data_IF_523227723023
#
_entry.id   IF_523227723023
#
_cell.length_a   1.000
_cell.length_b   1.000
_cell.length_c   1.000
_cell.angle_alpha   90.00
_cell.angle_beta   90.00
_cell.angle_gamma   90.00
#
_symmetry.space_group_name_H-M   'P 1'
#
loop_
_entity.id
_entity.type
_entity.pdbx_description
1 polymer ?
#
# COMPACT_ATOMS: atom_id res chain seq x y z
N UNK A 1 -58.54 -2.63 36.73
CA UNK A 1 -59.72 -1.34 37.58
C UNK A 1 -59.47 -0.19 36.36
N UNK A 2 -60.95 -0.11 35.97
CA UNK A 2 -60.76 1.99 35.48
C UNK A 2 -61.30 2.21 36.93
N UNK A 3 -61.39 3.53 36.71
CA UNK A 3 -61.29 4.87 35.69
C UNK A 3 -60.30 5.61 36.33
N UNK A 4 -59.89 6.65 35.53
CA UNK A 4 -61.01 8.09 35.41
C UNK A 4 -60.25 9.34 34.19
N UNK A 5 -60.74 9.57 33.24
CA UNK A 5 -61.04 10.86 32.61
C UNK A 5 -60.35 12.07 33.05
N UNK A 6 -60.27 13.06 31.54
CA UNK A 6 -59.83 14.32 31.36
C UNK A 6 -60.01 15.56 31.94
N UNK A 7 -59.33 16.56 31.85
CA UNK A 7 -59.54 18.10 31.65
C UNK A 7 -60.57 18.89 32.71
N UNK A 8 -59.96 20.24 32.43
CA UNK A 8 -60.68 21.43 32.71
C UNK A 8 -59.46 22.61 33.95
N UNK A 9 -59.32 23.86 33.82
CA UNK A 9 -59.69 24.60 32.93
C UNK A 9 -58.90 26.35 32.94
N UNK A 10 -58.14 26.40 32.10
CA UNK A 10 -57.62 27.85 32.36
C UNK A 10 -56.73 28.78 33.20
N UNK A 11 -56.12 29.28 33.07
CA UNK A 11 -55.95 30.68 33.48
C UNK A 11 -54.27 31.35 34.45
N UNK A 12 -53.77 31.57 34.57
CA UNK A 12 -53.34 33.19 33.80
C UNK A 12 -52.11 33.68 33.12
N UNK A 13 -52.18 34.30 32.37
CA UNK A 13 -50.69 35.11 31.89
C UNK A 13 -50.09 36.06 33.13
N UNK A 14 -48.67 36.00 32.89
CA UNK A 14 -48.11 37.43 33.72
C UNK A 14 -46.41 37.06 32.75
N UNK A 15 -46.13 38.33 32.80
CA UNK A 15 -45.14 38.96 31.94
C UNK A 15 -43.98 38.68 32.58
N UNK A 16 -42.65 38.39 31.97
CA UNK A 16 -41.20 37.94 31.91
C UNK A 16 -40.78 39.16 31.41
N UNK A 17 -40.29 40.17 31.91
CA UNK A 17 -39.91 41.53 32.11
C UNK A 17 -38.20 41.01 31.29
N UNK A 18 -37.83 41.55 30.15
CA UNK A 18 -36.52 40.98 29.17
C UNK A 18 -35.76 42.46 29.57
N UNK A 19 -34.96 41.94 30.74
CA UNK A 19 -33.65 43.24 30.99
C UNK A 19 -32.73 43.10 29.83
N UNK A 20 -32.31 44.05 28.98
CA UNK A 20 -31.24 43.32 27.45
C UNK A 20 -30.11 44.32 28.03
N UNK A 21 -29.43 44.04 28.75
CA UNK A 21 -27.93 44.25 29.34
C UNK A 21 -26.97 44.67 28.51
N UNK A 22 -26.76 45.56 27.37
CA UNK A 22 -26.58 45.65 26.10
C UNK A 22 -24.22 45.85 26.54
N UNK A 23 -23.56 44.81 27.00
CA UNK A 23 -22.16 45.03 27.17
C UNK A 23 -21.69 45.20 25.56
N UNK A 24 -20.68 46.44 25.58
CA UNK A 24 -20.17 46.82 24.53
C UNK A 24 -18.54 46.23 24.47
N UNK A 25 -19.02 45.06 24.35
CA UNK A 25 -17.27 44.54 24.33
C UNK A 25 -16.80 44.97 23.33
N UNK A 26 -15.73 45.42 23.30
CA UNK A 26 -14.81 46.20 21.95
C UNK A 26 -14.01 44.93 21.60
N UNK A 27 -14.32 44.66 20.07
CA UNK A 27 -13.09 43.64 19.45
C UNK A 27 -12.10 43.90 19.54
N UNK A 28 -10.98 43.37 20.13
CA UNK A 28 -9.42 43.93 19.87
C UNK A 28 -9.34 42.95 18.60
N UNK A 29 -9.12 43.36 17.64
CA UNK A 29 -8.20 43.20 16.80
C UNK A 29 -7.01 42.79 16.71
N UNK A 30 -6.35 41.42 17.14
CA UNK A 30 -5.80 41.01 17.42
C UNK A 30 -4.64 40.54 16.42
N UNK A 31 -4.13 41.28 15.23
CA UNK A 31 -3.10 41.60 14.77
C UNK A 31 -1.89 41.94 15.49
N UNK A 32 -1.39 41.08 15.70
CA UNK A 32 -0.27 41.15 17.10
C UNK A 32 0.58 40.21 15.71
N UNK A 33 1.47 41.12 14.98
CA UNK A 33 2.78 40.58 14.16
C UNK A 33 4.07 39.99 15.20
N UNK A 34 3.76 38.38 15.43
CA UNK A 34 5.03 38.32 16.19
C UNK A 34 6.94 39.36 15.70
N UNK A 35 7.28 39.83 16.07
CA UNK A 35 8.41 40.65 15.67
C UNK A 35 9.68 39.67 16.32
N UNK A 36 9.51 38.33 15.53
CA UNK A 36 10.78 37.61 15.94
C UNK A 36 12.45 38.00 15.36
N UNK A 37 13.46 38.08 16.43
CA UNK A 37 14.80 37.94 15.97
C UNK A 37 15.28 36.53 15.65
N UNK A 38 15.58 36.36 14.52
CA UNK A 38 16.46 34.78 14.48
C UNK A 38 18.11 34.69 15.43
N UNK A 39 17.76 33.28 16.19
CA UNK A 39 18.79 33.23 17.23
C UNK A 39 19.90 33.30 16.51
N UNK A 40 20.95 33.48 17.05
CA UNK A 40 22.08 33.64 16.20
C UNK A 40 23.33 32.14 16.96
N UNK A 41 24.03 31.51 16.32
CA UNK A 41 24.76 30.15 16.57
C UNK A 41 26.34 30.58 15.60
N UNK A 42 27.15 29.71 16.06
CA UNK A 42 28.54 30.07 15.95
C UNK A 42 28.92 28.66 15.16
N UNK A 43 28.43 27.87 14.89
CA UNK A 43 29.04 26.01 14.37
C UNK A 43 28.19 25.61 13.47
N UNK A 44 28.29 26.21 12.28
CA UNK A 44 27.95 25.50 10.79
C UNK A 44 27.35 24.11 10.79
N UNK A 45 26.39 23.90 10.75
CA UNK A 45 26.20 22.43 10.52
C UNK A 45 25.83 22.06 11.75
N UNK A 46 25.51 22.62 13.29
CA UNK A 46 25.74 22.10 14.22
C UNK A 46 24.12 21.95 14.82
N UNK A 47 23.28 20.81 15.31
CA UNK A 47 21.92 20.88 15.36
C UNK A 47 21.73 21.57 16.83
N UNK A 48 20.76 22.27 16.49
CA UNK A 48 20.45 23.33 17.65
C UNK A 48 19.24 23.26 18.11
N UNK A 49 19.46 22.40 20.11
CA UNK A 49 18.54 21.71 20.89
C UNK A 49 17.73 23.50 21.31
N UNK A 50 16.85 23.30 20.22
CA UNK A 50 15.29 24.72 20.88
C UNK A 50 14.47 23.73 21.32
N UNK A 51 13.73 24.55 22.27
CA UNK A 51 12.39 24.10 23.31
C UNK A 51 11.14 23.96 22.00
N UNK A 52 10.83 23.37 20.70
CA UNK A 52 9.96 23.44 20.04
C UNK A 52 10.12 21.89 19.18
N UNK A 53 8.93 21.23 19.63
CA UNK A 53 8.65 19.98 19.49
C UNK A 53 8.45 19.78 18.28
N UNK A 54 8.87 18.49 17.59
CA UNK A 54 9.18 18.52 16.04
C UNK A 54 9.45 20.03 15.00
N UNK A 55 10.83 20.13 15.24
CA UNK A 55 11.98 20.79 14.89
C UNK A 55 13.06 20.75 14.89
N UNK A 56 13.76 19.98 13.55
CA UNK A 56 15.38 20.07 13.49
C UNK A 56 15.42 21.61 12.89
N UNK A 57 16.67 21.72 14.01
CA UNK A 57 16.82 23.11 13.52
C UNK A 57 18.65 23.02 13.81
N UNK A 58 19.11 23.70 12.50
CA UNK A 58 20.58 23.67 12.43
C UNK A 58 21.30 24.92 12.19
N UNK A 59 22.66 25.15 12.66
CA UNK A 59 23.23 26.43 12.73
C UNK A 59 23.96 26.54 10.70
N UNK A 60 23.25 27.48 9.95
CA UNK A 60 23.21 27.98 8.83
C UNK A 60 23.92 29.84 8.81
N UNK A 61 25.22 29.84 7.88
CA UNK A 61 25.20 31.61 7.31
C UNK A 61 25.14 32.17 9.19
N UNK A 62 25.55 31.64 10.54
CA UNK A 62 25.47 32.21 11.28
C UNK A 62 24.34 31.75 12.17
N UNK A 63 23.14 31.87 11.66
CA UNK A 63 21.43 31.70 12.51
C UNK A 63 20.94 30.26 12.52
N UNK A 64 20.34 30.21 13.81
CA UNK A 64 19.35 29.06 13.71
C UNK A 64 18.09 28.75 13.05
N UNK A 65 18.59 28.05 11.43
CA UNK A 65 17.38 27.54 10.92
C UNK A 65 16.51 26.23 10.99
N UNK A 66 15.38 26.42 11.22
CA UNK A 66 14.69 25.39 11.87
C UNK A 66 13.25 25.15 10.67
N UNK A 67 13.59 23.59 10.72
CA UNK A 67 12.79 23.01 9.58
C UNK A 67 11.96 22.05 10.33
N UNK A 68 10.41 21.86 10.08
CA UNK A 68 9.49 21.19 10.65
C UNK A 68 10.02 19.47 10.13
N UNK A 69 10.02 18.83 11.12
CA UNK A 69 10.14 17.35 11.31
C UNK A 69 8.81 16.58 10.92
N UNK A 70 9.08 15.71 9.09
CA UNK A 70 8.17 15.39 8.57
C UNK A 70 7.90 13.87 9.04
N UNK A 71 6.74 13.68 9.81
CA UNK A 71 6.41 12.79 10.65
C UNK A 71 6.45 11.32 9.39
N UNK A 72 6.54 9.98 9.55
CA UNK A 72 6.09 8.74 8.64
C UNK A 72 4.43 8.76 8.26
N UNK A 73 4.01 8.40 7.59
CA UNK A 73 2.84 8.10 6.97
C UNK A 73 2.87 6.51 8.31
N UNK A 74 1.58 6.82 8.36
CA UNK A 74 1.04 5.60 9.53
C UNK A 74 -0.25 4.98 8.72
N UNK A 75 -0.51 4.74 7.76
CA UNK A 75 -2.13 4.71 7.88
C UNK A 75 -2.31 3.54 7.31
N UNK A 76 -0.95 2.55 6.85
CA UNK A 76 -0.74 1.17 6.67
C UNK A 76 -0.95 0.28 8.00
N UNK A 77 -0.59 0.88 9.17
CA UNK A 77 -0.05 0.71 10.13
C UNK A 77 -1.62 0.35 10.94
N UNK A 78 -1.71 -0.70 11.82
CA UNK A 78 -2.73 -0.93 12.43
C UNK A 78 -2.52 -0.96 13.84
N UNK A 79 -0.93 -0.83 14.52
CA UNK A 79 -0.64 -0.75 15.79
C UNK A 79 0.20 0.34 16.01
N UNK A 80 0.27 1.55 16.69
CA UNK A 80 1.30 2.01 16.57
C UNK A 80 1.82 2.53 18.27
N UNK A 81 2.96 2.64 18.40
CA UNK A 81 3.59 2.98 19.60
C UNK A 81 3.20 5.04 19.64
N UNK A 82 2.42 4.88 20.55
CA UNK A 82 2.01 6.37 20.27
C UNK A 82 3.12 7.58 20.95
N UNK A 83 3.81 8.65 20.63
CA UNK A 83 4.97 9.19 21.09
C UNK A 83 4.87 9.65 22.62
N UNK A 84 6.18 9.50 23.24
CA UNK A 84 6.65 9.94 24.50
C UNK A 84 6.33 11.47 24.18
N UNK A 85 6.64 12.25 25.40
CA UNK A 85 6.54 13.57 26.22
C UNK A 85 7.70 13.91 24.50
N UNK A 86 8.63 13.27 24.72
CA UNK A 86 9.95 14.40 24.09
C UNK A 86 9.96 13.67 21.99
N UNK A 87 9.36 12.45 21.99
CA UNK A 87 9.33 11.81 20.41
C UNK A 87 7.99 12.54 19.49
N UNK A 88 8.78 13.03 18.04
CA UNK A 88 7.72 14.04 17.71
C UNK A 88 6.67 13.07 16.98
N UNK A 89 6.43 12.11 16.82
CA UNK A 89 6.19 11.16 15.66
C UNK A 89 5.06 10.18 16.55
N UNK A 90 4.49 9.56 16.64
CA UNK A 90 3.55 8.49 16.42
C UNK A 90 4.72 7.09 15.38
N UNK A 91 4.67 5.92 15.85
CA UNK A 91 5.52 4.93 14.95
C UNK A 91 5.16 3.94 15.28
N UNK A 92 4.88 3.23 13.93
CA UNK A 92 4.22 2.20 13.34
C UNK A 92 5.10 0.77 14.58
N UNK A 93 4.30 -0.22 15.07
CA UNK A 93 4.97 -1.15 15.67
C UNK A 93 5.98 -2.25 14.70
N UNK A 94 7.42 -2.24 14.58
CA UNK A 94 7.75 -2.89 13.85
C UNK A 94 7.57 -4.48 14.63
N UNK A 95 8.98 -5.19 13.84
CA UNK A 95 8.71 -6.72 14.44
C UNK A 95 10.44 -6.46 15.07
N UNK A 96 10.35 -8.09 15.46
CA UNK A 96 11.24 -8.34 16.81
C UNK A 96 11.70 -9.93 15.86
N UNK A 97 12.83 -9.77 15.17
CA UNK A 97 13.09 -10.87 13.94
C UNK A 97 14.97 -11.46 14.28
N UNK A 98 15.33 -12.82 14.42
CA UNK A 98 16.26 -13.04 14.73
C UNK A 98 17.13 -12.37 15.94
N UNK A 99 16.42 -11.64 17.14
CA UNK A 99 17.59 -10.68 18.05
C UNK A 99 17.45 -9.07 17.25
N UNK A 100 16.73 -9.07 15.99
CA UNK A 100 16.96 -7.59 15.31
C UNK A 100 15.79 -7.14 15.49
N UNK A 101 15.69 -5.70 15.79
CA UNK A 101 14.21 -4.86 15.47
C UNK A 101 14.50 -4.37 14.01
N UNK A 102 13.45 -4.42 13.67
CA UNK A 102 12.91 -4.57 11.93
C UNK A 102 11.57 -3.25 12.11
N UNK A 103 12.10 -2.31 11.40
CA UNK A 103 10.95 -1.86 10.95
C UNK A 103 10.01 -1.74 10.24
N UNK A 104 8.15 -1.34 10.17
CA UNK A 104 7.16 -1.92 9.31
C UNK A 104 6.95 -1.16 8.21
N UNK A 105 6.97 -2.03 7.52
CA UNK A 105 6.76 -1.60 6.46
C UNK A 105 8.22 -2.32 5.24
N UNK A 106 8.86 -2.63 6.25
CA UNK A 106 10.26 -3.44 5.86
C UNK A 106 10.36 -4.21 4.86
N UNK A 107 11.02 -4.68 3.74
CA UNK A 107 11.00 -6.05 2.64
C UNK A 107 12.11 -6.55 3.07
N UNK A 108 12.69 -7.59 2.75
CA UNK A 108 13.89 -8.18 2.33
C UNK A 108 13.64 -9.30 1.88
N UNK A 109 14.91 -10.28 1.39
CA UNK A 109 14.94 -11.53 0.53
C UNK A 109 15.78 -12.71 1.74
N UNK A 110 15.76 -13.46 1.93
CA UNK A 110 16.86 -14.57 2.47
C UNK A 110 18.37 -14.49 1.10
N UNK A 111 19.21 -14.40 2.57
CA UNK A 111 21.20 -14.42 1.53
C UNK A 111 21.28 -15.87 0.91
N UNK A 112 20.41 -16.79 1.60
CA UNK A 112 20.58 -18.00 0.86
C UNK A 112 19.99 -18.76 -0.26
N UNK A 113 18.30 -18.14 -0.13
CA UNK A 113 17.21 -18.57 -0.98
C UNK A 113 16.83 -17.14 -1.64
N UNK A 114 16.80 -16.70 -2.72
CA UNK A 114 16.69 -15.67 -3.30
C UNK A 114 14.80 -15.64 -3.80
N UNK A 115 14.33 -16.86 -3.47
CA UNK A 115 12.87 -16.89 -3.88
C UNK A 115 12.07 -16.57 -2.40
N UNK A 116 13.06 -16.92 -1.37
CA UNK A 116 12.35 -16.49 -0.11
C UNK A 116 12.37 -15.17 0.23
N UNK A 117 11.25 -14.59 0.50
CA UNK A 117 10.85 -13.06 0.46
C UNK A 117 10.50 -12.59 2.21
N UNK A 118 10.68 -11.74 2.66
CA UNK A 118 10.17 -11.38 4.54
C UNK A 118 9.49 -9.88 3.85
N UNK A 119 8.47 -10.25 4.75
CA UNK A 119 8.01 -8.52 5.15
C UNK A 119 7.45 -8.47 6.67
N UNK A 120 7.46 -7.25 7.25
CA UNK A 120 7.38 -6.55 8.15
C UNK A 120 6.20 -5.74 8.34
N UNK A 121 5.31 -6.28 8.98
CA UNK A 121 3.57 -5.07 9.39
C UNK A 121 3.25 -5.08 10.54
N UNK A 122 3.25 -3.92 11.20
CA UNK A 122 2.57 -4.23 12.79
C UNK A 122 3.03 -4.85 13.32
N UNK A 123 3.82 -5.29 13.06
CA UNK A 123 4.30 -6.80 14.37
C UNK A 123 4.17 -7.86 14.10
N UNK A 124 3.87 -7.98 12.29
CA UNK A 124 3.85 -9.50 11.93
C UNK A 124 4.86 -9.55 10.78
N UNK A 125 5.79 -10.64 10.70
CA UNK A 125 6.90 -10.94 10.02
C UNK A 125 5.83 -11.93 9.30
N UNK A 126 6.06 -11.99 7.94
CA UNK A 126 5.58 -12.70 6.39
C UNK A 126 6.72 -13.22 6.11
N UNK A 127 6.41 -14.83 6.03
CA UNK A 127 8.06 -15.08 5.19
C UNK A 127 7.33 -15.83 4.14
N UNK A 128 7.81 -16.06 3.05
CA UNK A 128 6.75 -16.55 1.70
C UNK A 128 7.91 -16.78 0.59
N UNK A 129 7.88 -18.04 -0.26
CA UNK A 129 8.50 -18.20 -1.34
C UNK A 129 7.69 -17.14 -2.54
N UNK A 130 8.60 -16.66 -3.30
CA UNK A 130 7.83 -16.23 -4.37
C UNK A 130 7.67 -16.93 -5.68
N UNK A 131 7.13 -17.19 -6.47
CA UNK A 131 6.42 -18.29 -7.72
C UNK A 131 6.50 -17.16 -8.68
N UNK A 132 7.70 -17.85 -9.74
CA UNK A 132 7.97 -17.60 -11.01
C UNK A 132 6.73 -17.75 -11.74
N UNK A 133 6.44 -16.48 -13.02
CA UNK A 133 6.08 -16.90 -14.26
C UNK A 133 6.54 -16.22 -15.16
N UNK A 134 6.63 -17.04 -16.73
CA UNK A 134 7.20 -16.97 -17.51
C UNK A 134 6.11 -17.06 -18.56
N UNK A 135 5.76 -15.67 -19.09
CA UNK A 135 4.93 -15.29 -20.69
C UNK A 135 5.52 -15.74 -21.60
N UNK A 136 6.65 -16.91 -21.72
CA UNK A 136 7.78 -17.28 -23.09
C UNK A 136 7.40 -18.86 -23.00
N UNK A 137 7.69 -19.71 -24.43
CA UNK A 137 7.91 -21.06 -24.38
C UNK A 137 9.33 -21.61 -24.04
N UNK A 138 10.16 -20.78 -23.85
CA UNK A 138 11.93 -21.19 -23.98
C UNK A 138 12.57 -19.79 -22.84
N UNK A 139 12.11 -19.77 -21.06
CA UNK A 139 12.70 -18.99 -20.71
C UNK A 139 13.87 -19.57 -20.15
N UNK A 140 14.67 -18.50 -20.76
CA UNK A 140 16.10 -18.62 -20.22
C UNK A 140 16.71 -19.01 -18.37
N UNK A 141 17.11 -19.82 -18.32
CA UNK A 141 17.24 -20.02 -16.25
C UNK A 141 17.53 -18.97 -15.65
N UNK A 142 17.53 -19.17 -14.27
CA UNK A 142 18.08 -18.18 -13.48
C UNK A 142 19.29 -18.11 -13.33
N UNK A 143 19.94 -16.58 -13.21
CA UNK A 143 21.06 -16.81 -13.00
C UNK A 143 21.18 -16.82 -11.60
N UNK A 144 22.68 -17.45 -10.99
CA UNK A 144 23.31 -17.74 -9.71
C UNK A 144 22.88 -16.30 -8.92
N UNK A 145 21.96 -16.44 -7.93
CA UNK A 145 21.70 -15.29 -7.50
C UNK A 145 20.15 -14.60 -7.33
N UNK A 146 19.93 -15.06 -8.53
CA UNK A 146 18.39 -14.96 -8.99
C UNK A 146 17.65 -15.65 -8.97
N UNK A 147 16.07 -15.92 -8.71
CA UNK A 147 14.77 -16.52 -8.28
C UNK A 147 14.07 -17.52 -9.70
N UNK A 148 13.98 -16.06 -10.67
CA UNK A 148 13.60 -16.73 -11.37
C UNK A 148 13.82 -16.33 -13.08
N UNK A 149 13.15 -17.46 -13.99
CA UNK A 149 13.56 -17.37 -14.98
C UNK A 149 13.83 -16.30 -16.28
N UNK A 150 14.25 -15.80 -16.86
CA UNK A 150 14.13 -14.33 -18.10
C UNK A 150 13.51 -14.88 -19.43
N UNK A 151 12.48 -14.21 -19.58
CA UNK A 151 11.82 -14.89 -21.32
C UNK A 151 12.99 -13.20 -22.11
N UNK A 152 12.59 -14.04 -23.31
CA UNK A 152 13.93 -13.22 -24.16
C UNK A 152 12.85 -12.36 -24.98
N UNK A 153 13.10 -10.18 -25.04
CA UNK A 153 12.35 -9.50 -25.40
C UNK A 153 11.50 -9.23 -24.30
N UNK A 154 10.53 -8.35 -24.45
CA UNK A 154 9.84 -7.50 -23.29
C UNK A 154 8.73 -7.03 -23.73
N UNK A 155 7.82 -8.62 -23.95
CA UNK A 155 6.49 -8.40 -24.21
C UNK A 155 5.55 -9.63 -23.35
N UNK A 156 4.33 -8.57 -23.30
CA UNK A 156 3.57 -9.39 -21.86
C UNK A 156 1.98 -8.95 -22.54
N UNK A 157 1.27 -10.54 -22.57
CA UNK A 157 0.04 -10.16 -22.98
C UNK A 157 -0.19 -9.90 -24.13
N UNK A 158 0.94 -9.31 -25.35
CA UNK A 158 0.89 -8.66 -26.72
C UNK A 158 1.41 -7.26 -26.35
N UNK A 159 1.34 -6.61 -25.11
CA UNK A 159 2.27 -5.15 -24.90
C UNK A 159 3.54 -5.42 -25.04
N UNK A 160 3.77 -4.00 -25.21
CA UNK A 160 5.60 -4.43 -25.34
C UNK A 160 5.74 -3.29 -23.73
N UNK A 161 6.68 -3.96 -22.80
CA UNK A 161 7.06 -3.60 -21.75
C UNK A 161 7.92 -2.64 -21.51
N UNK A 162 8.09 -1.14 -21.00
CA UNK A 162 9.25 -0.42 -21.02
C UNK A 162 10.11 -0.52 -19.65
N UNK A 163 8.90 -0.81 -18.89
CA UNK A 163 9.96 -0.87 -16.86
C UNK A 163 9.12 -2.12 -16.22
N UNK A 164 7.95 -1.66 -15.85
CA UNK A 164 7.23 -2.54 -15.11
C UNK A 164 6.12 -2.70 -15.70
N UNK A 165 5.40 -3.67 -15.58
CA UNK A 165 3.89 -4.46 -15.96
C UNK A 165 2.92 -4.86 -14.56
N UNK A 166 2.05 -4.88 -14.63
CA UNK A 166 1.25 -6.03 -13.64
C UNK A 166 -0.07 -6.89 -14.57
N UNK A 167 -0.10 -7.92 -13.96
CA UNK A 167 -1.62 -8.81 -14.70
C UNK A 167 -2.72 -7.89 -13.95
N UNK A 168 -4.01 -7.65 -14.65
CA UNK A 168 -5.08 -6.95 -14.27
C UNK A 168 -5.88 -7.97 -13.08
N UNK A 169 -6.16 -9.35 -13.41
CA UNK A 169 -6.59 -10.66 -13.03
C UNK A 169 -5.60 -11.03 -11.51
N UNK A 170 -4.57 -10.97 -11.76
CA UNK A 170 -3.40 -10.87 -10.88
C UNK A 170 -2.58 -10.01 -10.32
N UNK A 171 -2.93 -8.90 -9.82
CA UNK A 171 -2.10 -7.67 -9.62
C UNK A 171 -0.95 -7.58 -8.77
N UNK A 172 -0.75 -9.07 -8.03
CA UNK A 172 0.38 -9.45 -7.41
C UNK A 172 2.11 -10.24 -8.42
N UNK A 173 1.60 -10.50 -9.86
CA UNK A 173 2.14 -11.04 -10.57
C UNK A 173 2.70 -9.77 -10.89
N UNK A 174 4.16 -9.63 -10.69
CA UNK A 174 4.90 -8.05 -11.05
C UNK A 174 5.56 -8.90 -12.21
N UNK A 175 5.71 -8.28 -13.40
CA UNK A 175 7.01 -8.43 -14.71
C UNK A 175 7.73 -7.44 -14.56
N UNK A 176 8.90 -7.20 -15.10
CA UNK A 176 10.16 -6.25 -14.82
C UNK A 176 10.79 -6.43 -16.06
N UNK A 177 11.02 -5.52 -17.47
CA UNK A 177 12.02 -5.35 -18.35
C UNK A 177 13.42 -4.66 -18.21
N UNK A 178 14.08 -5.52 -18.02
CA UNK A 178 15.18 -4.95 -18.47
C UNK A 178 16.73 -5.47 -19.32
N UNK A 179 17.11 -4.24 -19.90
CA UNK A 179 17.97 -5.33 -20.82
C UNK A 179 17.56 -6.37 -22.04
N UNK A 180 16.48 -5.88 -22.65
CA UNK A 180 15.69 -7.07 -22.99
C UNK A 180 15.33 -8.57 -22.91
N UNK A 181 15.06 -8.24 -21.83
CA UNK A 181 14.74 -9.63 -20.91
C UNK A 181 13.41 -9.24 -20.25
N UNK A 182 12.44 -9.88 -19.47
CA UNK A 182 11.37 -9.66 -18.91
C UNK A 182 11.67 -10.85 -17.91
N UNK A 183 11.61 -10.23 -16.59
CA UNK A 183 11.35 -11.68 -15.43
C UNK A 183 10.01 -11.52 -14.42
N UNK A 184 9.38 -12.22 -14.43
CA UNK A 184 7.73 -11.98 -13.87
C UNK A 184 7.67 -12.64 -12.03
N UNK A 185 7.89 -12.20 -11.33
CA UNK A 185 7.18 -12.66 -9.62
C UNK A 185 5.87 -12.34 -9.39
N UNK A 186 5.29 -13.44 -8.67
CA UNK A 186 3.88 -13.57 -7.65
C UNK A 186 5.21 -13.19 -6.75
N UNK A 187 4.44 -12.46 -5.77
CA UNK A 187 4.75 -12.53 -4.41
C UNK A 187 3.47 -12.33 -3.22
N UNK A 188 3.43 -13.48 -2.48
CA UNK A 188 1.84 -13.46 -1.11
C UNK A 188 2.17 -11.79 -0.23
N UNK A 189 0.46 -11.39 -0.18
CA UNK A 189 0.42 -10.28 0.56
C UNK A 189 0.72 -10.82 1.56
N UNK A 190 1.13 -9.56 2.68
CA UNK A 190 1.49 -9.82 3.99
C UNK A 190 0.46 -10.34 5.36
N UNK A 191 0.85 -11.15 5.61
CA UNK A 191 -0.30 -11.23 6.94
C UNK A 191 -0.60 -10.53 7.73
N UNK A 192 -1.50 -9.48 7.73
CA UNK A 192 -2.08 -8.36 7.93
C UNK A 192 -2.35 -8.76 10.00
N UNK A 193 -2.02 -7.41 10.86
CA UNK A 193 -2.73 -7.52 12.32
C UNK A 193 -4.09 -7.55 12.00
N UNK A 194 -4.52 -6.43 11.71
CA UNK A 194 -6.26 -6.27 11.66
C UNK A 194 -7.14 -7.31 10.63
N UNK A 195 -8.56 -7.40 11.73
CA UNK A 195 -9.30 -8.58 11.16
C UNK A 195 -9.28 -8.11 9.55
N UNK A 196 -10.00 -8.97 9.06
CA UNK A 196 -10.52 -9.13 7.74
C UNK A 196 -11.68 -8.36 7.17
N UNK A 197 -12.30 -7.95 8.24
CA UNK A 197 -13.76 -6.74 8.35
C UNK A 197 -12.91 -5.29 8.52
N UNK A 198 -11.48 -4.74 9.06
CA UNK A 198 -10.82 -3.81 8.33
C UNK A 198 -10.02 -3.96 7.47
N UNK A 199 -9.43 -4.89 6.81
CA UNK A 199 -9.00 -4.72 5.65
C UNK A 199 -9.34 -4.19 4.37
N UNK A 200 -8.80 -3.29 3.88
CA UNK A 200 -9.10 -2.82 2.20
C UNK A 200 -8.37 -2.70 1.29
N UNK A 201 -8.61 -3.08 0.24
CA UNK A 201 -8.19 -3.10 -1.06
C UNK A 201 -8.45 -2.52 -1.95
N UNK A 202 -7.54 -1.22 -2.69
CA UNK A 202 -8.03 -0.61 -3.76
C UNK A 202 -8.04 -1.53 -4.93
N UNK A 203 -8.54 -1.15 -5.82
CA UNK A 203 -8.83 -1.77 -7.24
C UNK A 203 -7.59 -1.09 -7.97
N UNK A 204 -6.98 -2.60 -8.23
CA UNK A 204 -5.83 -2.50 -8.92
C UNK A 204 -4.23 -2.79 -8.00
N UNK A 205 -4.44 -2.55 -6.54
CA UNK A 205 -2.80 -3.15 -5.99
C UNK A 205 -3.01 -3.98 -5.59
N UNK A 206 -2.31 -4.94 -5.74
CA UNK A 206 -1.95 -6.30 -5.09
C UNK A 206 -2.25 -7.06 -3.68
N UNK A 207 -2.10 -5.75 -2.74
CA UNK A 207 -2.39 -6.10 -1.78
C UNK A 207 -3.62 -5.61 -0.34
N UNK A 208 -4.18 -6.11 0.32
CA UNK A 208 -4.94 -5.43 1.27
C UNK A 208 -4.14 -4.48 2.70
N UNK A 209 -4.72 -3.68 2.80
CA UNK A 209 -4.23 -2.85 3.91
C UNK A 209 -4.99 -2.46 5.32
N UNK A 210 -4.46 -2.30 6.37
CA UNK A 210 -6.01 -2.12 7.50
C UNK A 210 -6.50 -0.61 7.45
N UNK A 211 -7.73 -0.35 7.61
CA UNK A 211 -8.36 0.84 7.39
C UNK A 211 -8.15 1.60 8.62
N UNK A 212 -7.95 0.94 10.15
CA UNK A 212 -8.12 1.32 11.40
C UNK A 212 -6.68 1.24 12.53
N UNK A 213 -6.31 2.42 12.91
CA UNK A 213 -5.16 2.37 13.91
C UNK A 213 -5.82 2.32 15.06
N UNK A 214 -5.07 1.90 16.07
CA UNK A 214 -4.85 1.51 17.69
C UNK A 214 -3.43 1.51 18.14
N UNK A 215 -3.54 2.51 19.26
CA UNK A 215 -2.68 2.52 19.74
C UNK A 215 -2.70 1.33 20.72
N UNK A 216 -0.71 0.46 20.89
CA UNK A 216 -0.43 0.01 21.56
C UNK A 216 -0.37 -0.30 23.42
N UNK A 217 -1.78 -1.40 23.49
CA UNK A 217 -1.81 -0.99 24.84
C UNK A 217 -0.48 -1.94 26.05
N UNK A 218 -0.63 -3.41 25.09
CA UNK A 218 0.32 -4.37 25.36
C UNK A 218 1.88 -4.44 25.83
N UNK A 219 1.50 -2.56 26.43
CA UNK A 219 3.56 -2.48 25.91
C UNK A 219 4.63 -3.34 26.82
N UNK A 220 5.13 -4.64 26.05
CA UNK A 220 6.07 -5.41 26.77
C UNK A 220 5.59 -6.84 26.59
N UNK A 221 4.16 -7.04 26.67
CA UNK A 221 3.74 -8.37 25.75
C UNK A 221 4.45 -9.09 25.39
N UNK A 222 5.05 -10.50 25.49
CA UNK A 222 5.64 -11.60 24.99
C UNK A 222 4.34 -11.63 23.81
N UNK A 223 2.98 -11.74 24.34
CA UNK A 223 2.12 -12.67 23.60
C UNK A 223 1.77 -11.45 22.51
N UNK A 224 1.62 -12.58 21.52
CA UNK A 224 1.15 -11.68 20.30
C UNK A 224 -0.54 -11.36 19.91
N UNK A 225 -1.15 -10.73 19.12
CA UNK A 225 -2.41 -10.52 18.84
C UNK A 225 -2.67 -10.93 17.55
N UNK A 226 -3.79 -11.36 16.41
CA UNK A 226 -4.02 -11.45 15.38
C UNK A 226 -5.66 -10.95 15.35
N UNK A 227 -5.85 -10.18 14.52
CA UNK A 227 -7.18 -9.78 14.61
C UNK A 227 -8.28 -9.67 15.56
N UNK A 228 -8.79 -10.55 16.56
CA UNK A 228 -9.27 -10.23 17.56
C UNK A 228 -8.88 -11.47 18.51
N UNK A 229 -8.03 -12.69 18.08
CA UNK A 229 -7.50 -13.51 19.05
C UNK A 229 -6.04 -12.61 19.72
N UNK A 230 -5.84 -13.69 20.52
CA UNK A 230 -4.67 -13.21 21.47
C UNK A 230 -3.64 -14.51 21.54
N UNK A 231 -2.38 -14.83 21.10
CA UNK A 231 -2.05 -15.85 20.87
C UNK A 231 -0.56 -16.28 21.58
N UNK A 232 -0.21 -17.30 22.60
CA UNK A 232 0.49 -17.15 23.24
C UNK A 232 2.03 -17.51 22.62
N UNK A 233 3.25 -17.24 23.68
CA UNK A 233 4.56 -17.89 22.85
C UNK A 233 4.62 -19.10 22.33
N UNK A 234 5.30 -19.16 21.63
CA UNK A 234 5.44 -20.81 21.02
C UNK A 234 4.57 -21.62 20.61
N UNK A 235 3.48 -21.05 20.54
CA UNK A 235 2.16 -22.17 20.10
C UNK A 235 2.15 -21.46 18.77
N UNK A 236 1.69 -22.54 17.86
CA UNK A 236 1.67 -22.27 16.22
C UNK A 236 -0.33 -22.28 16.31
N UNK A 237 -0.62 -21.58 15.12
CA UNK A 237 -1.96 -21.22 14.81
C UNK A 237 -1.95 -20.20 13.14
N UNK A 238 -3.29 -20.49 12.75
CA UNK A 238 -3.41 -19.92 11.64
C UNK A 238 -3.19 -18.31 11.59
N UNK A 239 -2.93 -17.66 11.01
CA UNK A 239 -3.02 -16.12 10.41
C UNK A 239 -4.17 -15.48 9.38
N UNK A 240 -4.13 -16.63 8.43
CA UNK A 240 -5.46 -17.17 7.45
C UNK A 240 -4.94 -18.12 7.09
N UNK A 241 -5.92 -18.76 6.03
CA UNK A 241 -6.05 -19.76 5.28
C UNK A 241 -4.93 -20.10 4.74
N UNK A 242 -3.74 -19.39 4.20
CA UNK A 242 -2.36 -20.05 3.73
C UNK A 242 -0.95 -19.41 4.50
N UNK A 243 -1.38 -19.65 5.95
CA UNK A 243 -0.24 -18.54 7.06
C UNK A 243 -0.50 -19.31 8.08
N UNK A 244 0.97 -19.99 8.40
CA UNK A 244 0.83 -21.20 9.25
C UNK A 244 2.01 -19.73 10.18
N UNK A 245 1.42 -19.29 11.51
CA UNK A 245 2.05 -18.33 12.38
C UNK A 245 2.53 -18.96 13.65
N UNK A 246 3.55 -18.26 14.03
CA UNK A 246 4.05 -18.66 16.10
C UNK A 246 4.16 -17.30 16.21
N UNK A 247 4.00 -17.27 18.25
CA UNK A 247 3.89 -16.10 18.47
C UNK A 247 5.69 -15.97 18.81
N UNK A 248 6.56 -15.25 18.63
CA UNK A 248 7.65 -15.47 18.82
C UNK A 248 8.00 -13.73 19.95
N UNK A 249 8.02 -13.71 21.02
CA UNK A 249 8.32 -12.39 21.54
C UNK A 249 7.42 -11.21 21.28
N UNK A 250 6.39 -11.52 21.13
CA UNK A 250 5.32 -10.34 20.74
C UNK A 250 5.74 -10.22 19.28
N UNK A 251 6.23 -10.88 18.64
CA UNK A 251 6.16 -10.89 16.70
C UNK A 251 5.62 -11.88 16.74
N UNK A 252 4.93 -11.77 15.79
CA UNK A 252 4.03 -12.95 14.99
C UNK A 252 5.07 -13.59 13.89
N UNK A 253 5.41 -14.75 13.94
CA UNK A 253 5.99 -15.04 12.66
C UNK A 253 5.42 -15.87 11.90
N UNK A 254 4.97 -15.92 10.36
CA UNK A 254 4.33 -16.23 10.12
C UNK A 254 4.71 -16.90 8.45
N UNK A 255 4.70 -18.21 8.11
CA UNK A 255 4.86 -18.98 6.68
C UNK A 255 3.44 -19.26 6.30
N UNK A 256 4.14 -18.24 4.59
CA UNK A 256 2.75 -18.14 3.49
C UNK A 256 2.20 -18.77 2.68
N UNK A 257 2.24 -19.40 2.00
CA UNK A 257 1.65 -20.11 0.64
C UNK A 257 1.79 -19.04 -0.52
N UNK A 258 2.48 -18.81 -1.51
CA UNK A 258 2.79 -17.77 -2.29
C UNK A 258 1.55 -19.08 -3.49
N UNK A 259 0.59 -19.44 -3.87
CA UNK A 259 -0.50 -19.51 -4.35
C UNK A 259 -0.07 -19.34 -6.11
N UNK A 260 0.34 -20.52 -6.91
CA UNK A 260 0.40 -20.77 -8.31
C UNK A 260 0.02 -19.48 -8.91
N UNK A 261 0.08 -19.41 -10.16
CA UNK A 261 -0.32 -18.35 -11.25
C UNK A 261 -0.87 -19.77 -12.28
N UNK A 262 -2.59 -19.42 -12.14
CA UNK A 262 -3.45 -20.60 -12.70
C UNK A 262 -3.64 -19.94 -13.74
N UNK A 263 -3.67 -21.42 -15.25
CA UNK A 263 -4.08 -20.80 -16.42
C UNK A 263 -5.17 -21.29 -16.86
N UNK A 264 -6.10 -21.53 -15.85
CA UNK A 264 -7.58 -21.56 -16.15
C UNK A 264 -8.37 -20.72 -15.84
N UNK A 265 -9.53 -20.48 -16.29
CA UNK A 265 -10.76 -19.52 -15.56
C UNK A 265 -11.39 -19.50 -14.55
N UNK A 266 -11.54 -18.57 -13.42
CA UNK A 266 -11.97 -18.41 -12.29
C UNK A 266 -13.01 -19.73 -11.80
N UNK A 267 -13.96 -19.74 -13.03
CA UNK A 267 -15.04 -20.57 -12.54
C UNK A 267 -14.41 -22.39 -13.01
N UNK A 268 -13.13 -22.66 -13.34
CA UNK A 268 -12.83 -23.72 -13.64
C UNK A 268 -11.46 -24.27 -12.47
N UNK A 269 -11.41 -23.63 -11.51
CA UNK A 269 -10.77 -23.22 -10.26
C UNK A 269 -11.17 -23.87 -9.05
N UNK A 270 -10.57 -25.50 -8.33
CA UNK A 270 -11.21 -25.86 -7.66
C UNK A 270 -10.31 -26.24 -6.49
N UNK A 271 -10.95 -26.25 -5.18
CA UNK A 271 -9.44 -25.79 -4.23
C UNK A 271 -10.32 -26.99 -2.95
N UNK A 272 -9.64 -28.46 -2.93
CA UNK A 272 -9.66 -28.95 -1.83
C UNK A 272 -9.67 -28.94 -0.50
N UNK A 273 -10.77 -29.06 0.37
CA UNK A 273 -10.84 -29.40 1.58
C UNK A 273 -9.86 -29.04 2.54
N UNK A 274 -9.26 -27.91 3.11
CA UNK A 274 -7.88 -27.68 3.88
C UNK A 274 -6.62 -27.53 2.74
N UNK A 275 -6.70 -27.44 1.49
CA UNK A 275 -5.70 -26.82 0.94
C UNK A 275 -6.10 -25.12 0.96
N UNK A 276 -4.86 -24.48 0.89
CA UNK A 276 -4.82 -23.08 0.51
C UNK A 276 -4.90 -23.04 -0.55
N UNK A 277 -4.20 -23.54 -1.67
CA UNK A 277 -4.78 -23.00 -2.89
C UNK A 277 -5.68 -23.59 -3.89
N UNK A 278 -6.17 -23.26 -4.99
CA UNK A 278 -6.77 -23.63 -5.91
C UNK A 278 -6.18 -24.11 -6.93
N UNK A 279 -6.54 -25.19 -7.62
CA UNK A 279 -5.84 -25.47 -8.40
C UNK A 279 -6.80 -25.75 -10.19
N UNK A 280 -6.27 -26.21 -11.05
CA UNK A 280 -6.97 -26.71 -12.30
C UNK A 280 -7.03 -27.93 -12.29
N UNK A 281 -8.02 -28.50 -12.56
CA UNK A 281 -8.43 -30.19 -12.59
C UNK A 281 -8.20 -30.17 -13.93
N UNK A 282 -7.69 -30.68 -14.62
CA UNK A 282 -7.36 -31.06 -16.00
C UNK A 282 -8.61 -32.58 -16.76
N UNK A 283 -8.73 -32.46 -17.65
CA UNK A 283 -8.28 -32.01 -19.04
C UNK A 283 -8.72 -30.69 -19.57
N UNK A 284 -8.75 -29.41 -19.84
CA UNK A 284 -9.59 -28.69 -20.29
C UNK A 284 -9.74 -28.98 -22.14
N UNK A 285 -10.78 -29.67 -21.98
CA UNK A 285 -11.37 -29.28 -23.34
C UNK A 285 -12.65 -28.03 -23.67
N UNK A 286 -12.25 -27.46 -24.70
CA UNK A 286 -13.17 -26.61 -25.47
C UNK A 286 -13.74 -25.36 -24.86
N UNK A 287 -12.69 -24.92 -23.90
CA UNK A 287 -12.58 -23.47 -24.27
C UNK A 287 -10.94 -22.86 -24.97
N UNK A 288 -11.04 -22.81 -25.72
CA UNK A 288 -10.13 -21.84 -26.54
C UNK A 288 -10.93 -20.51 -27.13
N UNK A 289 -11.25 -20.01 -26.77
CA UNK A 289 -11.51 -18.98 -27.20
C UNK A 289 -12.01 -18.03 -25.87
N UNK A 290 -12.25 -16.95 -25.94
CA UNK A 290 -12.47 -15.71 -24.94
C UNK A 290 -13.04 -14.83 -25.43
N UNK A 291 -14.26 -14.09 -24.70
CA UNK A 291 -15.09 -13.30 -24.80
C UNK A 291 -15.43 -11.59 -24.23
N UNK A 292 -14.85 -11.10 -24.85
CA UNK A 292 -14.86 -9.70 -24.18
C UNK A 292 -15.21 -8.37 -25.30
N UNK A 293 -15.64 -7.42 -24.44
CA UNK A 293 -16.84 -6.45 -24.85
C UNK A 293 -17.92 -7.03 -26.07
N UNK A 294 -18.48 -8.55 -26.02
CA UNK A 294 -18.78 -8.86 -26.85
C UNK A 294 -18.37 -9.42 -28.08
N UNK A 295 -16.94 -9.15 -28.51
CA UNK A 295 -16.53 -9.63 -29.43
C UNK A 295 -15.67 -11.41 -28.70
N UNK A 296 -15.35 -11.88 -29.90
CA UNK A 296 -14.98 -13.26 -29.59
C UNK A 296 -13.32 -13.41 -29.88
N UNK A 297 -12.35 -13.81 -29.09
CA UNK A 297 -11.10 -13.84 -29.31
C UNK A 297 -10.48 -15.56 -29.55
N UNK A 298 -9.97 -15.96 -30.46
CA UNK A 298 -8.96 -17.15 -30.09
C UNK A 298 -8.07 -17.09 -29.21
N UNK A 299 -7.06 -18.63 -28.86
CA UNK A 299 -6.34 -18.25 -27.80
C UNK A 299 -5.12 -18.11 -28.73
N UNK A 300 -4.38 -17.48 -27.58
CA UNK A 300 -2.95 -16.67 -27.78
C UNK A 300 -3.31 -15.53 -28.58
N UNK A 301 -4.73 -14.56 -29.14
CA UNK A 301 -4.82 -13.53 -29.70
C UNK A 301 -4.56 -12.59 -28.51
N UNK A 302 -4.10 -11.35 -29.26
CA UNK A 302 -3.92 -10.02 -28.72
C UNK A 302 -4.82 -9.19 -28.99
N UNK A 303 -5.12 -8.33 -28.26
CA UNK A 303 -5.89 -6.80 -28.38
C UNK A 303 -5.67 -5.83 -27.41
N UNK A 304 -5.78 -4.43 -28.11
CA UNK A 304 -5.08 -3.68 -27.26
C UNK A 304 -6.78 -3.06 -26.49
N UNK A 305 -7.04 -2.81 -25.59
CA UNK A 305 -8.00 -2.41 -24.96
C UNK A 305 -7.70 -0.74 -24.73
N UNK A 306 -6.18 -0.13 -24.38
CA UNK A 306 -5.95 1.14 -24.50
C UNK A 306 -4.55 1.14 -24.77
N UNK A 307 -3.80 2.56 -24.87
CA UNK A 307 -2.49 2.65 -25.27
C UNK A 307 -0.97 1.99 -23.99
N UNK A 308 -1.59 1.50 -22.99
CA UNK A 308 -1.58 1.18 -21.58
C UNK A 308 -1.51 -0.20 -21.34
N UNK A 309 -2.68 -0.71 -22.00
CA UNK A 309 -3.43 -2.11 -21.83
C UNK A 309 -3.59 -2.81 -22.68
N UNK A 310 -3.28 -4.33 -23.04
CA UNK A 310 -3.45 -5.16 -24.08
C UNK A 310 -4.13 -6.22 -22.88
N UNK A 311 -4.95 -7.30 -23.63
CA UNK A 311 -4.97 -8.28 -23.10
C UNK A 311 -4.62 -9.53 -24.04
N UNK A 312 -4.20 -11.01 -23.66
CA UNK A 312 -4.46 -12.30 -23.93
C UNK A 312 -5.44 -13.02 -23.94
N UNK A 313 -6.19 -13.84 -24.80
CA UNK A 313 -6.82 -14.82 -24.36
C UNK A 313 -6.04 -16.04 -24.20
N UNK A 314 -6.10 -16.58 -23.00
CA UNK A 314 -5.39 -18.03 -22.85
C UNK A 314 -6.46 -18.86 -22.32
N UNK A 315 -6.47 -20.39 -22.64
CA UNK A 315 -7.46 -21.07 -22.28
C UNK A 315 -8.26 -21.03 -21.83
N UNK A 316 -9.31 -19.56 -22.62
CA UNK A 316 -10.78 -18.93 -22.05
C UNK A 316 -10.47 -18.17 -21.05
N UNK A 317 -9.39 -17.82 -20.36
CA UNK A 317 -9.07 -16.59 -19.42
C UNK A 317 -8.72 -15.69 -19.92
N UNK A 318 -9.47 -14.20 -19.65
CA UNK A 318 -9.20 -12.89 -20.39
C UNK A 318 -7.64 -12.41 -19.58
N UNK A 319 -6.32 -12.59 -19.98
CA UNK A 319 -5.44 -11.51 -19.33
C UNK A 319 -4.97 -10.82 -19.59
N UNK A 320 -4.78 -9.75 -18.97
CA UNK A 320 -4.66 -7.81 -19.01
C UNK A 320 -3.49 -7.86 -18.87
N UNK A 321 -2.42 -7.07 -19.18
CA UNK A 321 -0.84 -6.76 -19.14
C UNK A 321 -1.56 -4.73 -18.77
N UNK A 322 -0.85 -4.49 -17.78
CA UNK A 322 -0.84 -3.20 -17.36
C UNK A 322 0.00 -2.32 -17.53
N UNK A 323 0.35 -1.92 -18.41
CA UNK A 323 1.99 -1.06 -18.23
C UNK A 323 2.39 0.15 -16.97
N UNK A 324 3.31 0.02 -15.95
CA UNK A 324 3.52 1.12 -15.70
C UNK A 324 4.56 1.79 -15.66
N UNK A 325 4.43 3.07 -16.00
CA UNK A 325 5.31 4.22 -16.56
C UNK A 325 6.40 4.60 -15.75
N UNK A 326 7.67 5.00 -16.09
CA UNK A 326 8.95 5.41 -15.35
C UNK A 326 8.20 6.63 -14.96
N UNK A 327 8.12 6.89 -13.55
CA UNK A 327 8.11 8.62 -12.71
C UNK A 327 8.85 9.25 -13.33
N UNK A 328 8.40 10.24 -14.66
CA UNK A 328 9.68 11.33 -15.19
C UNK A 328 9.34 12.69 -14.72
N UNK A 329 10.26 13.22 -13.57
CA UNK A 329 10.33 15.04 -13.67
C UNK A 329 10.74 15.33 -14.63
N UNK A 330 9.92 16.85 -14.99
CA UNK A 330 10.09 17.72 -16.19
C UNK A 330 11.10 18.50 -14.88
N UNK A 331 11.36 19.68 -16.06
CA UNK A 331 12.39 20.87 -15.61
C UNK A 331 11.53 22.17 -15.06
N UNK A 332 12.10 23.08 -13.98
CA UNK A 332 10.78 24.14 -13.78
C UNK A 332 10.46 24.44 -15.25
N UNK A 333 9.29 24.80 -14.89
CA UNK A 333 8.44 25.79 -16.05
C UNK A 333 7.94 25.01 -17.03
N UNK A 334 8.81 23.29 -16.94
CA UNK A 334 8.08 22.58 -18.00
C UNK A 334 6.98 21.68 -17.64
N UNK A 335 5.69 21.18 -18.70
CA UNK A 335 4.94 20.23 -18.37
C UNK A 335 4.95 19.10 -18.74
N UNK A 336 4.76 18.19 -18.20
CA UNK A 336 4.86 16.25 -18.54
C UNK A 336 3.69 16.05 -19.66
N UNK A 337 3.68 16.15 -20.82
CA UNK A 337 2.50 15.67 -21.61
C UNK A 337 2.92 14.31 -21.92
N UNK A 338 2.02 13.52 -22.33
CA UNK A 338 1.62 12.20 -23.40
C UNK A 338 1.57 12.08 -24.53
N UNK A 339 2.36 11.92 -25.24
CA UNK A 339 1.75 11.57 -26.69
C UNK A 339 0.90 10.95 -27.30
N UNK A 340 -0.57 10.94 -27.95
CA UNK A 340 -1.56 10.26 -28.00
C UNK A 340 -1.29 9.14 -28.62
N UNK A 341 -1.65 8.22 -28.71
CA UNK A 341 -1.34 6.59 -28.75
C UNK A 341 -0.49 5.66 -28.26
N UNK A 342 0.60 6.62 -27.48
CA UNK A 342 2.21 5.59 -26.71
C UNK A 342 1.58 5.69 -25.13
N UNK A 343 1.62 4.78 -24.48
CA UNK A 343 1.32 4.86 -23.25
C UNK A 343 2.88 5.64 -21.98
N UNK A 344 3.76 5.40 -22.65
CA UNK A 344 4.81 5.79 -21.55
C UNK A 344 5.77 7.03 -22.12
N UNK A 345 5.21 7.05 -23.70
CA UNK A 345 5.98 8.16 -24.14
C UNK A 345 5.12 9.73 -23.56
N UNK A 346 6.29 10.24 -22.63
CA UNK A 346 6.03 11.99 -22.18
C UNK A 346 7.03 12.39 -21.93
N UNK A 347 6.98 13.44 -23.28
CA UNK A 347 7.57 14.75 -23.32
C UNK A 347 7.71 15.53 -22.66
N UNK A 348 8.69 16.40 -21.67
CA UNK A 348 8.26 17.82 -20.89
C UNK A 348 9.00 18.85 -21.99
N UNK A 349 7.57 19.99 -22.13
CA UNK A 349 7.50 20.89 -22.83
C UNK A 349 6.85 22.24 -22.02
N UNK A 350 7.95 23.10 -22.20
CA UNK A 350 7.54 24.33 -21.67
C UNK A 350 6.13 25.06 -21.81
N UNK A 351 5.47 26.22 -21.24
CA UNK A 351 4.41 26.61 -22.04
C UNK A 351 5.10 27.52 -22.92
N UNK A 352 3.97 27.63 -24.25
CA UNK A 352 3.78 27.96 -25.47
C UNK A 352 3.93 30.12 -24.89
N UNK A 353 4.53 30.77 -25.06
CA UNK A 353 4.53 32.00 -24.63
C UNK A 353 2.87 32.70 -26.39
N UNK A 354 2.49 32.70 -25.72
CA UNK A 354 1.34 33.33 -26.92
C UNK A 354 1.54 34.94 -26.87
N UNK A 355 2.36 35.33 -27.95
CA UNK A 355 2.73 36.71 -28.20
C UNK A 355 1.51 37.22 -28.41
N UNK A 356 0.59 37.99 -27.55
CA UNK A 356 -0.66 38.68 -28.10
C UNK A 356 -0.05 40.02 -28.73
N UNK A 357 -0.10 39.81 -29.87
CA UNK A 357 -0.39 40.63 -31.21
C UNK A 357 -1.11 41.84 -30.97
N UNK A 358 -0.92 43.09 -30.65
CA UNK A 358 -1.36 44.06 -30.59
C UNK A 358 -1.96 45.02 -32.34
#
# INVERSE_FOLDING_TARGET
MYPSQAASRNSRILFGALVILAISMRQATANASLAGYQAPCTNEGEEVRINMRCFKCICKNGFVECEKESCPAVDDCYFYKKKGPDECCDKCIGCLYEGRHIDSGTEWTDPEDPCMHYKCVSGVVTRSEMKCYAPCSDPSPPRKGQCCPTCLGCRLNGQKVFGEATLSEDPCVKCTCTGHKLTCTKRSCPVLQCPLTKQIRTPGECCPRCVERREEIHRGSPMCIIGKAVHFPGKPYHGDQCSNCTCQNGTSVCEKSTCPILECALEDQQREPGECCPSCPMPAEFRSTCIADGMVYQNNETWSLNACTSCECRAGEVRCANIQCPKKKCGPNETLQTVPGECCHRVCRKPSRLYRVR
#
